data_IF_555981477947
#
_entry.id   IF_555981477947
#
_cell.length_a   1.000
_cell.length_b   1.000
_cell.length_c   1.000
_cell.angle_alpha   90.00
_cell.angle_beta   90.00
_cell.angle_gamma   90.00
#
_symmetry.space_group_name_H-M   'P 1'
#
loop_
_entity.id
_entity.type
_entity.pdbx_description
1 polymer ?
#
# COMPACT_ATOMS: atom_id res chain seq x y z
N UNK A 1 -6.90 -23.19 19.29
CA UNK A 1 -7.47 -22.09 18.32
C UNK A 1 -5.94 -21.42 17.80
N UNK A 2 -5.17 -21.50 16.60
CA UNK A 2 -3.87 -20.52 16.40
C UNK A 2 -4.42 -19.44 15.87
N UNK A 3 -3.03 -18.77 16.82
CA UNK A 3 -3.23 -17.25 16.49
C UNK A 3 -3.21 -16.70 15.16
N UNK A 4 -3.43 -15.91 14.45
CA UNK A 4 -3.47 -15.33 13.27
C UNK A 4 -3.25 -13.56 13.11
N UNK A 5 -2.27 -13.27 12.12
CA UNK A 5 -2.02 -12.33 11.78
C UNK A 5 -2.57 -12.19 10.64
N UNK A 6 -3.08 -11.36 10.00
CA UNK A 6 -3.33 -10.65 8.65
C UNK A 6 -2.04 -9.52 8.21
N UNK A 7 -1.01 -10.30 7.56
CA UNK A 7 0.11 -9.55 6.80
C UNK A 7 -0.23 -8.86 5.85
N UNK A 8 -1.61 -9.09 5.43
CA UNK A 8 -1.75 -7.97 3.93
C UNK A 8 -3.14 -8.39 3.69
N UNK A 9 -4.03 -7.24 3.97
CA UNK A 9 -5.27 -6.71 3.22
C UNK A 9 -5.53 -5.15 2.77
N UNK A 10 -6.66 -5.12 2.36
CA UNK A 10 -6.99 -3.65 1.94
C UNK A 10 -8.49 -3.40 2.26
N UNK A 11 -8.61 -1.96 3.53
CA UNK A 11 -9.48 -1.32 3.62
C UNK A 11 -10.27 0.12 2.43
N UNK A 12 -11.44 -0.01 2.50
CA UNK A 12 -11.61 1.62 1.61
C UNK A 12 -12.84 1.83 2.22
N UNK A 13 -13.16 3.12 1.88
CA UNK A 13 -14.68 3.58 1.98
C UNK A 13 -14.67 4.10 0.28
N UNK A 14 -15.75 3.56 -0.25
CA UNK A 14 -16.17 4.40 -1.83
C UNK A 14 -16.94 5.57 -1.95
N UNK A 15 -17.61 5.90 -0.46
CA UNK A 15 -18.46 6.56 -0.38
C UNK A 15 -17.78 8.30 0.05
N UNK A 16 -16.46 8.24 0.82
CA UNK A 16 -15.68 9.40 0.97
C UNK A 16 -14.50 9.32 0.72
N UNK A 17 -13.77 8.43 -0.22
CA UNK A 17 -12.78 8.26 -0.59
C UNK A 17 -12.62 8.45 -2.17
N UNK A 18 -11.96 8.20 -2.49
CA UNK A 18 -11.33 8.32 -3.56
C UNK A 18 -10.18 7.28 -4.35
N UNK A 19 -10.78 6.16 -5.12
CA UNK A 19 -9.69 5.24 -5.39
C UNK A 19 -9.91 5.18 -6.91
N UNK A 20 -8.71 5.78 -7.99
CA UNK A 20 -9.35 5.96 -9.20
C UNK A 20 -9.86 4.49 -10.13
N UNK A 21 -8.52 3.54 -9.88
CA UNK A 21 -9.12 2.39 -10.08
C UNK A 21 -9.95 1.58 -9.59
N UNK A 22 -10.67 1.68 -8.95
CA UNK A 22 -11.70 0.48 -8.54
C UNK A 22 -12.81 1.75 -8.30
N UNK A 23 -13.06 3.06 -8.28
CA UNK A 23 -14.15 4.03 -8.33
C UNK A 23 -14.51 4.23 -9.88
N UNK A 24 -13.89 4.14 -10.60
CA UNK A 24 -14.08 4.73 -12.00
C UNK A 24 -14.45 4.12 -12.81
N UNK A 25 -14.31 4.00 -14.28
CA UNK A 25 -14.29 2.82 -15.21
C UNK A 25 -14.03 1.71 -15.15
N UNK A 26 -14.78 0.60 -15.38
CA UNK A 26 -13.88 -0.81 -15.21
C UNK A 26 -13.23 -0.69 -16.59
N UNK A 27 -12.11 -0.76 -16.47
CA UNK A 27 -10.92 -1.44 -17.43
C UNK A 27 -10.22 -2.56 -17.34
N UNK A 28 -9.83 -3.33 -18.67
CA UNK A 28 -9.42 -4.74 -18.41
C UNK A 28 -7.89 -4.72 -17.51
N UNK A 29 -7.86 -5.26 -16.27
CA UNK A 29 -6.87 -5.62 -15.28
C UNK A 29 -6.30 -6.97 -15.73
N UNK A 30 -5.06 -7.06 -15.48
CA UNK A 30 -4.03 -8.80 -14.92
C UNK A 30 -4.92 -9.84 -14.62
N UNK A 31 -5.09 -9.11 -12.66
CA UNK A 31 -6.31 -9.95 -12.25
C UNK A 31 -7.18 -10.02 -12.53
N UNK A 32 -8.12 -9.25 -13.58
CA UNK A 32 -9.42 -10.22 -14.01
C UNK A 32 -10.31 -9.07 -13.76
N UNK A 33 -12.23 -9.71 -13.63
CA UNK A 33 -13.27 -8.99 -13.39
C UNK A 33 -12.72 -8.62 -11.65
N UNK A 34 -13.02 -7.61 -10.99
CA UNK A 34 -12.70 -6.95 -10.14
C UNK A 34 -14.53 -5.97 -9.61
N UNK A 35 -15.13 -6.23 -10.22
CA UNK A 35 -16.58 -5.90 -10.06
C UNK A 35 -16.89 -5.81 -8.77
N UNK A 36 -17.19 -7.10 -8.53
CA UNK A 36 -17.41 -7.94 -6.99
C UNK A 36 -16.45 -6.64 -5.52
N UNK A 37 -15.73 -6.69 -6.05
CA UNK A 37 -14.95 -5.90 -4.86
C UNK A 37 -14.56 -3.89 -5.06
N UNK A 38 -15.91 -3.84 -6.39
CA UNK A 38 -16.10 -2.06 -6.64
C UNK A 38 -17.18 -1.80 -5.33
N UNK A 39 -17.39 -2.10 -4.18
CA UNK A 39 -17.65 -1.80 -2.92
C UNK A 39 -17.02 -1.54 -1.56
N UNK A 40 -17.88 -0.37 -0.99
CA UNK A 40 -16.69 -0.60 0.78
C UNK A 40 -16.72 -2.28 0.73
N UNK A 41 -15.62 -1.79 1.71
CA UNK A 41 -14.75 -2.82 2.67
C UNK A 41 -14.05 -2.63 3.77
N UNK A 42 -14.69 -2.32 4.50
CA UNK A 42 -14.61 -2.16 6.14
C UNK A 42 -13.84 -2.82 7.30
N UNK A 43 -13.51 -2.73 8.40
CA UNK A 43 -12.96 -3.18 9.56
C UNK A 43 -14.51 -4.37 10.23
N UNK A 44 -15.56 -3.93 9.69
CA UNK A 44 -16.69 -4.57 9.67
C UNK A 44 -16.99 -5.79 9.13
N UNK A 45 -16.21 -5.38 7.52
CA UNK A 45 -16.51 -6.87 6.71
C UNK A 45 -15.57 -7.80 6.90
N UNK A 46 -14.24 -7.07 7.29
CA UNK A 46 -12.84 -7.97 7.53
C UNK A 46 -13.04 -8.95 8.45
N UNK A 47 -14.15 -8.64 9.47
CA UNK A 47 -14.24 -9.45 10.79
C UNK A 47 -15.19 -10.50 10.55
N UNK A 48 -16.34 -9.88 9.44
CA UNK A 48 -17.21 -10.93 9.14
C UNK A 48 -16.74 -12.02 8.61
N UNK A 49 -15.72 -11.28 7.52
CA UNK A 49 -15.14 -12.71 6.52
C UNK A 49 -14.17 -13.34 7.18
N UNK A 50 -13.72 -13.04 8.28
CA UNK A 50 -12.64 -13.68 9.13
C UNK A 50 -13.19 -14.30 10.52
N UNK A 51 -14.91 -14.28 10.28
CA UNK A 51 -15.15 -15.61 11.67
C UNK A 51 -14.85 -16.36 11.84
N UNK A 52 -14.44 -17.14 12.73
CA UNK A 52 -14.21 -18.24 13.00
C UNK A 52 -12.79 -18.65 13.00
N UNK A 53 -11.54 -17.66 12.47
CA UNK A 53 -10.63 -17.54 12.33
C UNK A 53 -9.78 -16.62 13.49
N UNK A 54 -9.45 -16.55 14.31
CA UNK A 54 -8.94 -15.94 15.18
C UNK A 54 -7.60 -14.87 15.11
N UNK A 55 -7.91 -14.58 14.33
CA UNK A 55 -7.50 -12.41 13.96
C UNK A 55 -7.54 -11.78 14.87
N UNK A 56 -6.06 -11.57 15.17
CA UNK A 56 -5.65 -11.17 16.18
C UNK A 56 -5.07 -9.75 16.08
N UNK A 57 -4.62 -9.38 14.51
CA UNK A 57 -3.88 -8.26 14.47
C UNK A 57 -4.13 -8.47 12.69
N UNK A 58 -4.12 -6.90 12.02
CA UNK A 58 -4.37 -7.14 10.36
C UNK A 58 -3.24 -6.02 10.17
N UNK A 59 -2.58 -6.06 8.73
CA UNK A 59 -1.64 -5.05 8.33
C UNK A 59 -2.40 -4.33 6.95
N UNK A 60 -2.98 -3.20 6.83
CA UNK A 60 -3.48 -2.73 5.84
C UNK A 60 -2.60 -2.33 5.54
N UNK A 61 -2.08 -2.31 3.48
CA UNK A 61 -1.44 -2.22 2.67
C UNK A 61 -2.29 -1.29 1.99
N UNK A 62 -1.63 0.28 1.60
CA UNK A 62 -1.87 1.31 0.90
C UNK A 62 -2.89 0.67 -0.18
N UNK A 63 -3.53 1.61 -0.86
CA UNK A 63 -4.98 0.99 -2.07
C UNK A 63 -4.98 1.70 -3.14
N UNK A 64 -4.11 2.75 -3.01
CA UNK A 64 -3.96 3.62 -4.16
C UNK A 64 -5.07 4.81 -4.21
N UNK A 65 -5.33 5.48 -3.00
CA UNK A 65 -5.86 6.77 -2.47
C UNK A 65 -5.49 7.82 -3.52
N UNK A 66 -6.48 8.66 -4.30
CA UNK A 66 -6.23 9.73 -4.68
C UNK A 66 -5.74 11.05 -4.15
N UNK A 67 -5.66 12.06 -4.31
CA UNK A 67 -5.03 13.05 -3.48
C UNK A 67 -3.40 12.85 -2.86
N UNK A 68 -3.40 13.44 -1.49
CA UNK A 68 -2.50 13.59 -0.77
C UNK A 68 -2.30 12.30 -0.08
N UNK A 69 -1.04 11.62 -0.47
CA UNK A 69 -0.68 10.38 0.40
C UNK A 69 -0.68 10.07 1.56
N UNK A 70 -0.94 10.99 2.06
CA UNK A 70 -0.87 11.10 3.83
C UNK A 70 -2.55 10.71 4.03
N UNK A 71 -3.25 11.00 3.32
CA UNK A 71 -4.84 10.85 3.65
C UNK A 71 -5.20 9.58 4.19
N UNK A 72 -4.61 8.70 3.26
CA UNK A 72 -5.10 6.93 3.28
C UNK A 72 -4.50 6.75 4.67
N UNK A 73 -3.37 6.89 5.35
CA UNK A 73 -2.94 6.69 6.47
C UNK A 73 -3.89 7.31 7.60
N UNK A 74 -3.91 8.59 7.50
CA UNK A 74 -4.71 9.56 8.35
C UNK A 74 -5.98 8.15 8.57
N UNK A 75 -6.87 8.30 7.41
CA UNK A 75 -8.46 7.50 7.65
C UNK A 75 -8.08 6.35 7.87
N UNK A 76 -6.80 5.27 7.75
CA UNK A 76 -6.65 4.27 8.46
C UNK A 76 -6.63 4.49 10.31
N UNK A 77 -5.52 5.23 10.42
CA UNK A 77 -5.27 5.64 11.83
C UNK A 77 -6.99 5.68 12.44
N UNK A 78 -7.85 6.46 11.94
CA UNK A 78 -9.03 6.98 12.39
C UNK A 78 -9.92 5.40 12.70
N UNK A 79 -9.85 4.61 11.54
CA UNK A 79 -10.29 2.94 11.67
C UNK A 79 -9.82 2.31 12.61
N UNK A 80 -8.74 2.27 13.14
CA UNK A 80 -8.35 1.57 13.92
C UNK A 80 -8.45 2.03 15.59
N UNK A 81 -8.69 3.52 15.57
CA UNK A 81 -9.05 4.49 16.33
C UNK A 81 -10.52 4.02 16.80
N UNK A 82 -11.37 3.49 15.88
CA UNK A 82 -12.68 3.57 16.14
C UNK A 82 -13.01 1.96 16.11
N UNK A 83 -12.58 0.92 15.53
CA UNK A 83 -12.42 -0.49 15.12
C UNK A 83 -11.39 -0.97 15.85
N UNK A 84 -10.46 -0.52 16.20
CA UNK A 84 -9.06 -2.05 16.35
C UNK A 84 -8.55 -2.37 15.13
N UNK A 85 -8.96 -2.01 14.04
CA UNK A 85 -8.57 -2.53 12.82
C UNK A 85 -8.07 -1.47 11.69
N UNK A 86 -7.24 -1.03 11.14
CA UNK A 86 -5.97 -2.27 10.93
C UNK A 86 -4.53 -1.88 12.17
N UNK A 87 -3.93 -2.76 12.19
CA UNK A 87 -2.98 -2.49 13.63
C UNK A 87 -1.45 -2.52 13.00
N UNK A 88 -1.59 -2.20 11.48
CA UNK A 88 -0.19 -1.67 11.07
C UNK A 88 -0.78 -0.80 9.80
N UNK A 89 0.18 -0.28 8.85
CA UNK A 89 -0.27 0.40 7.96
C UNK A 89 1.18 0.40 7.07
N UNK A 90 1.06 -0.06 5.98
CA UNK A 90 2.00 0.15 4.84
C UNK A 90 1.51 1.21 4.08
N UNK A 91 1.79 2.16 4.29
CA UNK A 91 1.45 3.84 3.36
C UNK A 91 2.33 3.78 2.04
N UNK A 92 1.74 4.48 1.20
CA UNK A 92 1.92 4.79 -0.45
C UNK A 92 3.06 6.29 0.35
N UNK A 93 4.17 6.29 -0.55
CA UNK A 93 5.43 7.08 -0.71
C UNK A 93 5.98 7.52 -2.29
N UNK A 94 5.87 8.05 -2.82
CA UNK A 94 6.60 7.94 -4.10
C UNK A 94 8.00 8.21 -3.49
N UNK A 95 9.55 7.16 -3.70
CA UNK A 95 10.60 7.56 -2.85
C UNK A 95 11.79 8.31 -4.24
N UNK A 96 11.34 8.56 -4.99
CA UNK A 96 12.07 9.04 -6.35
C UNK A 96 11.82 10.94 -6.17
N UNK A 97 10.55 11.31 -5.39
CA UNK A 97 10.08 12.49 -5.47
C UNK A 97 11.50 13.49 -4.13
N UNK A 98 11.94 14.72 -4.89
CA UNK A 98 12.12 15.25 -3.92
C UNK A 98 11.49 15.78 -2.48
N UNK A 99 10.54 15.89 -2.57
CA UNK A 99 9.80 15.66 -1.31
C UNK A 99 9.60 14.49 -0.44
N UNK A 100 9.80 13.35 -0.84
CA UNK A 100 9.86 12.13 -0.30
C UNK A 100 9.96 12.31 1.28
N UNK A 101 10.82 12.83 2.14
CA UNK A 101 11.24 12.82 3.30
C UNK A 101 10.17 13.34 4.10
N UNK A 102 9.71 14.67 3.62
CA UNK A 102 8.49 15.21 4.08
C UNK A 102 7.03 14.48 4.18
N UNK A 103 6.90 13.94 2.92
CA UNK A 103 6.02 12.64 3.47
C UNK A 103 5.94 11.48 4.27
N UNK A 104 7.37 10.79 4.49
CA UNK A 104 7.62 10.26 5.03
C UNK A 104 7.52 10.23 6.69
N UNK A 105 7.69 11.63 6.86
CA UNK A 105 7.68 12.55 8.60
C UNK A 105 6.46 12.33 8.51
N UNK A 106 5.28 12.76 7.86
CA UNK A 106 3.92 12.82 7.71
C UNK A 106 3.12 11.90 7.96
N UNK A 107 3.57 10.61 7.50
CA UNK A 107 3.14 9.41 7.50
C UNK A 107 3.37 9.12 9.07
N UNK A 108 4.81 9.33 9.25
CA UNK A 108 5.09 8.60 10.86
C UNK A 108 4.81 9.19 12.07
N UNK A 109 3.92 10.74 12.08
CA UNK A 109 3.20 11.19 12.80
C UNK A 109 1.82 10.09 12.95
N UNK A 110 1.76 8.68 12.11
CA UNK A 110 0.69 8.02 12.98
C UNK A 110 1.23 6.90 13.32
N UNK A 111 0.30 6.81 14.77
CA UNK A 111 0.96 5.59 15.24
C UNK A 111 1.50 3.95 14.69
N UNK A 112 0.28 3.75 13.87
CA UNK A 112 0.26 2.19 13.12
C UNK A 112 1.47 2.30 12.15
N UNK A 113 2.09 3.33 11.65
CA UNK A 113 2.42 3.07 9.93
C UNK A 113 4.09 2.47 10.47
N UNK A 114 4.32 1.45 9.54
CA UNK A 114 5.26 0.47 10.12
C UNK A 114 5.91 0.17 8.61
N UNK A 115 5.50 1.18 7.40
CA UNK A 115 6.40 0.59 5.56
C UNK A 115 5.66 1.32 5.12
N UNK A 116 6.13 1.47 3.49
CA UNK A 116 5.85 1.88 2.95
C UNK A 116 5.99 1.06 1.39
N UNK A 117 5.20 0.97 0.63
CA UNK A 117 4.80 0.54 -0.76
C UNK A 117 4.58 1.24 -1.79
N UNK A 118 5.92 1.24 -2.94
CA UNK A 118 5.93 1.68 -4.03
C UNK A 118 5.78 0.64 -4.90
N UNK A 119 4.44 1.00 -5.89
CA UNK A 119 4.14 0.04 -6.69
C UNK A 119 5.54 0.46 -8.49
N UNK A 120 6.46 -0.81 -7.83
CA UNK A 120 7.66 -0.76 -8.96
C UNK A 120 7.79 -1.44 -10.32
N UNK A 121 6.86 -2.35 -10.53
CA UNK A 121 5.91 -3.50 -11.23
C UNK A 121 6.49 -2.86 -12.74
N UNK A 122 7.01 -3.38 -13.36
CA UNK A 122 7.49 -2.90 -14.91
C UNK A 122 8.05 -4.53 -15.78
N UNK A 123 7.69 -4.38 -17.17
CA UNK A 123 8.17 -5.31 -18.38
C UNK A 123 8.08 -4.47 -19.38
N UNK A 124 8.76 -4.26 -20.68
CA UNK A 124 8.53 -4.03 -21.62
C UNK A 124 7.38 -4.93 -22.30
N UNK A 125 6.44 -4.57 -23.44
CA UNK A 125 5.96 -4.79 -23.75
C UNK A 125 4.45 -5.64 -22.85
N UNK A 126 4.08 -4.66 -22.07
CA UNK A 126 2.93 -5.32 -21.42
C UNK A 126 1.77 -4.12 -21.01
N UNK A 127 0.74 -4.05 -21.23
CA UNK A 127 -0.29 -3.12 -20.87
C UNK A 127 -0.33 -2.57 -19.23
N UNK A 128 0.66 -3.09 -18.17
CA UNK A 128 0.32 -3.15 -16.98
C UNK A 128 1.56 -3.23 -16.48
N UNK A 129 1.95 -1.71 -16.29
CA UNK A 129 2.80 -1.46 -15.74
C UNK A 129 2.67 -0.61 -14.53
N UNK A 130 3.61 -0.55 -13.29
CA UNK A 130 3.73 0.22 -11.95
C UNK A 130 3.36 1.48 -12.53
N UNK A 131 2.92 2.29 -11.96
CA UNK A 131 2.80 4.73 -12.28
C UNK A 131 4.55 4.54 -11.77
N UNK A 132 5.00 4.11 -11.66
CA UNK A 132 6.67 4.28 -11.76
C UNK A 132 7.49 3.92 -12.85
N UNK A 133 8.11 4.74 -13.44
CA UNK A 133 8.59 4.51 -14.88
C UNK A 133 9.93 3.04 -14.52
N UNK A 134 9.90 2.89 -15.68
CA UNK A 134 11.66 1.91 -15.39
C UNK A 134 12.47 2.15 -15.24
N UNK A 135 13.21 1.08 -14.91
CA UNK A 135 14.71 1.13 -13.70
C UNK A 135 14.71 2.11 -12.50
N UNK A 136 13.05 2.66 -12.12
CA UNK A 136 13.38 3.69 -11.44
C UNK A 136 14.18 2.85 -9.91
N UNK A 137 14.30 1.85 -9.68
CA UNK A 137 15.25 1.90 -8.68
C UNK A 137 16.61 1.65 -8.67
N UNK A 138 17.28 1.64 -9.71
CA UNK A 138 18.90 2.07 -10.05
C UNK A 138 18.88 3.43 -9.97
N UNK A 139 18.02 4.86 -9.59
CA UNK A 139 18.24 5.62 -10.11
C UNK A 139 18.49 6.64 -8.78
N UNK A 140 19.47 7.91 -8.88
CA UNK A 140 20.03 7.79 -7.75
C UNK A 140 18.84 8.59 -6.61
N UNK A 141 17.44 9.13 -7.08
CA UNK A 141 16.96 9.93 -6.63
C UNK A 141 15.96 9.01 -5.72
N UNK A 142 15.38 7.94 -6.12
CA UNK A 142 14.45 6.61 -5.54
C UNK A 142 15.63 6.07 -4.53
N UNK A 143 16.88 5.85 -4.73
CA UNK A 143 18.02 5.60 -3.60
C UNK A 143 17.98 6.09 -2.28
N UNK A 144 18.28 7.73 -2.70
CA UNK A 144 18.16 8.68 -1.82
C UNK A 144 17.00 8.58 -0.68
N UNK A 145 15.88 8.60 -1.27
CA UNK A 145 14.30 7.94 -0.91
C UNK A 145 14.34 6.80 0.00
N UNK A 146 14.49 5.83 -0.77
CA UNK A 146 15.05 4.55 -0.33
C UNK A 146 15.44 4.29 1.13
N UNK A 147 16.55 5.06 1.07
CA UNK A 147 17.65 4.89 2.15
C UNK A 147 17.23 5.32 3.63
N UNK A 148 16.30 6.71 3.19
CA UNK A 148 15.46 7.44 4.14
C UNK A 148 14.41 6.14 5.17
N UNK A 149 14.04 4.93 4.81
CA UNK A 149 12.92 4.31 5.17
C UNK A 149 14.23 3.58 6.65
N UNK A 150 15.00 3.37 6.69
CA UNK A 150 16.01 3.26 7.87
C UNK A 150 16.26 4.32 8.44
N UNK A 151 16.18 5.28 8.22
CA UNK A 151 16.20 6.60 9.27
C UNK A 151 14.46 6.85 10.22
N UNK A 152 13.11 6.22 9.03
CA UNK A 152 12.04 6.19 10.22
C UNK A 152 11.88 5.50 10.34
N UNK A 153 12.77 3.91 10.46
CA UNK A 153 12.35 2.71 10.82
C UNK A 153 11.48 1.99 10.34
N UNK A 154 11.05 2.27 8.87
CA UNK A 154 9.50 1.31 8.06
C UNK A 154 10.70 0.57 7.13
N UNK A 155 9.75 -0.59 7.07
CA UNK A 155 9.84 -2.10 5.79
C UNK A 155 9.48 -0.84 4.88
N UNK A 156 9.54 -1.81 3.68
CA UNK A 156 9.34 -1.56 2.07
C UNK A 156 8.53 -2.57 1.58
N UNK A 157 7.82 -2.43 1.47
CA UNK A 157 6.50 -3.54 0.82
C UNK A 157 7.01 -3.26 -0.81
N UNK A 158 7.75 -4.46 -1.97
CA UNK A 158 8.10 -4.16 -3.16
C UNK A 158 6.88 -5.16 -4.45
N UNK A 159 6.04 -4.58 -4.52
CA UNK A 159 5.97 -5.10 -5.96
C UNK A 159 6.21 -4.95 -7.22
N UNK A 160 7.25 -5.94 -7.32
CA UNK A 160 7.35 -6.08 -8.89
C UNK A 160 6.99 -7.37 -9.22
N UNK A 161 7.51 -7.71 -11.41
CA UNK A 161 7.28 -8.90 -11.82
C UNK A 161 8.73 -9.60 -11.78
N UNK A 162 8.45 -10.71 -11.41
CA UNK A 162 9.91 -11.56 -11.48
C UNK A 162 10.83 -11.45 -12.18
N UNK A 163 10.99 -11.46 -13.33
CA UNK A 163 11.85 -10.71 -14.22
C UNK A 163 12.79 -9.80 -13.36
N UNK A 164 12.27 -8.90 -12.88
CA UNK A 164 12.73 -7.04 -12.34
C UNK A 164 13.60 -7.78 -10.91
N UNK A 165 13.46 -9.34 -10.79
CA UNK A 165 14.54 -9.68 -9.25
C UNK A 165 16.05 -9.45 -9.21
N UNK A 166 16.44 -9.13 -10.40
CA UNK A 166 17.73 -8.75 -10.24
C UNK A 166 18.31 -7.44 -10.10
N UNK A 167 17.07 -6.57 -10.15
CA UNK A 167 17.37 -5.40 -10.03
C UNK A 167 16.72 -4.75 -8.36
N UNK A 168 16.20 -5.54 -7.92
CA UNK A 168 15.34 -5.34 -6.57
C UNK A 168 16.96 -6.09 -5.61
N UNK A 169 17.30 -7.12 -5.87
CA UNK A 169 18.39 -7.61 -5.18
C UNK A 169 19.97 -6.64 -5.44
N UNK A 170 19.91 -5.76 -5.71
CA UNK A 170 20.76 -3.93 -6.03
C UNK A 170 20.16 -3.27 -5.15
N UNK A 171 19.38 -3.76 -3.97
CA UNK A 171 18.77 -2.57 -2.62
C UNK A 171 19.63 -3.13 -1.80
N UNK A 172 19.99 -4.78 -1.70
CA UNK A 172 20.08 -5.27 -0.54
C UNK A 172 21.62 -4.95 -0.24
#
# INVERSE_FOLDING_TARGET
>A
MRTIVDAHHHLWDLKTNHYPWLSDQVIPRRFGDYAAIRRNYLPADLRADTQGVNLIKSVHVQANMAGDPVQETQWLQEQFTRHGLPHAIVAHADLSAEGAEEVLARHTAHANVRGIRLLLHWLDDVDYNGPMRAHVMREAGFRRGYALLAKYGLSFDLPLYFPQAGEAEELL
#
